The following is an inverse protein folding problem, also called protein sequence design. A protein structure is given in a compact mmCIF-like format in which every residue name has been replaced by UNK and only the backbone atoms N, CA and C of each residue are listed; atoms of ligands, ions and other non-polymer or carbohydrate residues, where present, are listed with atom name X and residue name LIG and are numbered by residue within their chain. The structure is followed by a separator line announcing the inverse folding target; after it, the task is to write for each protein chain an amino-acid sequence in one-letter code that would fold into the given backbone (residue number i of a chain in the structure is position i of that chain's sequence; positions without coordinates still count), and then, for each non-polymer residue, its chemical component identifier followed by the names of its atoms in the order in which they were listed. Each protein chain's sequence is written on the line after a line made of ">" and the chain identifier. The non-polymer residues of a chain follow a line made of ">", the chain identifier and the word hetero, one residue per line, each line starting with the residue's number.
data_IF_784576326664
#
_entry.id   IF_784576326664
#
_cell.length_a   1.000
_cell.length_b   1.000
_cell.length_c   1.000
_cell.angle_alpha   90.00
_cell.angle_beta   90.00
_cell.angle_gamma   90.00
#
_symmetry.space_group_name_H-M   'P 1'
#
loop_
_entity.id
_entity.type
_entity.pdbx_description
1 polymer ?
#
# COMPACT_ATOMS: atom_id res chain seq x y z
N UNK A 1 -6.57 -8.33 31.87
CA UNK A 1 -6.35 -8.74 30.69
C UNK A 1 -7.59 -9.27 30.08
N UNK A 2 -8.05 -8.70 28.85
CA UNK A 2 -8.72 -8.97 27.99
C UNK A 2 -8.17 -10.43 27.75
N UNK A 3 -8.91 -11.64 27.38
CA UNK A 3 -8.69 -12.49 26.52
C UNK A 3 -8.76 -12.08 25.32
N UNK A 4 -7.67 -12.85 24.18
CA UNK A 4 -7.88 -13.02 22.64
C UNK A 4 -9.02 -13.14 22.20
N UNK A 5 -10.06 -12.19 21.74
CA UNK A 5 -11.82 -12.45 21.27
C UNK A 5 -11.65 -13.21 19.96
N UNK A 6 -9.98 -13.35 19.06
CA UNK A 6 -10.08 -13.74 18.21
C UNK A 6 -8.72 -14.93 18.47
N UNK A 7 -9.81 -16.03 17.71
CA UNK A 7 -9.04 -17.65 17.85
C UNK A 7 -7.75 -17.10 16.73
N UNK A 8 -7.77 -16.29 15.89
CA UNK A 8 -6.42 -16.40 14.87
C UNK A 8 -6.56 -14.65 14.39
N UNK A 9 -5.39 -14.26 15.55
CA UNK A 9 -5.15 -12.84 15.36
C UNK A 9 -4.55 -12.02 14.18
N UNK A 10 -4.39 -12.67 13.35
CA UNK A 10 -3.97 -12.67 11.73
C UNK A 10 -4.81 -12.03 10.51
N UNK A 11 -4.81 -10.33 10.21
CA UNK A 11 -5.50 -9.68 9.01
C UNK A 11 -4.77 -9.05 8.04
N UNK A 12 -5.53 -9.47 6.92
CA UNK A 12 -4.74 -8.76 5.68
C UNK A 12 -5.31 -7.01 5.35
N UNK A 13 -4.92 -6.08 4.85
CA UNK A 13 -5.07 -4.93 5.00
C UNK A 13 -4.94 -4.17 2.94
N UNK A 14 -6.03 -4.06 2.92
CA UNK A 14 -5.82 -3.90 1.50
C UNK A 14 -6.72 -2.43 1.14
N UNK A 15 -6.52 -2.19 -0.30
CA UNK A 15 -7.92 -1.25 -0.80
C UNK A 15 -8.88 -2.95 -0.80
N UNK A 16 -10.13 -2.05 -1.48
CA UNK A 16 -11.41 -2.83 -1.69
C UNK A 16 -10.94 -3.45 -3.46
N UNK A 17 -11.90 -4.31 -3.70
CA UNK A 17 -11.14 -4.78 -5.18
C UNK A 17 -12.19 -4.44 -6.10
N UNK A 18 -12.23 -3.36 -6.49
CA UNK A 18 -12.73 -2.57 -7.40
C UNK A 18 -12.61 -2.62 -8.83
N UNK A 19 -10.95 -2.51 -8.86
CA UNK A 19 -10.20 -3.05 -10.43
C UNK A 19 -8.88 -3.15 -9.96
N UNK A 20 -8.23 -4.34 -11.32
CA UNK A 20 -7.00 -4.68 -10.95
C UNK A 20 -6.22 -3.56 -11.07
N UNK A 21 -5.03 -3.53 -10.78
CA UNK A 21 -3.83 -2.76 -10.60
C UNK A 21 -2.61 -3.67 -10.59
N UNK A 22 -1.87 -3.42 -12.06
CA UNK A 22 -0.49 -3.92 -12.40
C UNK A 22 0.33 -3.49 -11.77
N UNK A 23 1.48 -4.51 -11.72
CA UNK A 23 3.05 -4.06 -11.02
C UNK A 23 3.25 -2.55 -12.16
N UNK A 24 3.06 -3.08 -13.48
CA UNK A 24 3.50 -1.51 -14.68
C UNK A 24 3.05 -0.32 -13.88
N UNK A 25 1.53 -0.46 -13.46
CA UNK A 25 1.04 0.83 -13.63
C UNK A 25 1.22 1.11 -11.96
N UNK A 26 1.91 0.03 -10.80
CA UNK A 26 2.30 1.18 -9.78
C UNK A 26 3.81 1.48 -9.88
N UNK A 27 4.54 0.66 -10.76
CA UNK A 27 6.18 1.38 -11.04
C UNK A 27 6.03 3.20 -11.62
N UNK A 28 5.11 3.05 -12.63
CA UNK A 28 4.41 4.29 -13.79
C UNK A 28 4.30 5.38 -12.63
N UNK A 29 4.09 4.67 -11.57
CA UNK A 29 3.26 5.99 -10.85
C UNK A 29 4.52 6.37 -10.04
N UNK A 30 5.25 5.45 -9.37
CA UNK A 30 6.65 5.56 -8.81
C UNK A 30 7.49 6.37 -9.91
N UNK A 31 7.58 6.18 -10.92
CA UNK A 31 8.69 6.74 -11.83
C UNK A 31 7.72 8.32 -12.16
N UNK A 32 6.80 8.44 -11.93
CA UNK A 32 5.93 10.12 -12.04
C UNK A 32 6.92 10.68 -10.97
N UNK A 33 6.30 10.37 -9.79
CA UNK A 33 6.09 10.93 -8.76
C UNK A 33 7.81 11.39 -8.46
N UNK A 34 9.11 10.50 -8.63
CA UNK A 34 10.43 10.27 -8.88
C UNK A 34 10.99 11.07 -9.68
N UNK A 35 10.56 11.15 -10.56
CA UNK A 35 10.64 11.95 -11.70
C UNK A 35 11.61 11.24 -12.27
N UNK A 36 12.10 9.88 -12.48
CA UNK A 36 13.21 9.14 -12.44
C UNK A 36 12.60 8.11 -13.17
N UNK A 37 13.35 7.65 -14.57
CA UNK A 37 13.06 6.02 -15.16
C UNK A 37 13.77 5.14 -14.01
N UNK A 38 12.72 4.07 -13.89
CA UNK A 38 13.59 3.18 -13.12
C UNK A 38 13.90 1.70 -14.37
N UNK A 39 15.21 1.46 -13.74
CA UNK A 39 15.79 -0.02 -15.12
C UNK A 39 15.10 -1.04 -14.58
N UNK A 40 13.39 -1.55 -15.28
CA UNK A 40 12.87 -2.35 -15.06
C UNK A 40 13.15 -3.92 -16.07
N UNK A 41 13.38 -4.47 -15.75
CA UNK A 41 13.14 -6.08 -16.02
C UNK A 41 12.45 -6.68 -16.26
N UNK A 42 11.73 -7.21 -17.25
CA UNK A 42 10.50 -8.19 -16.87
C UNK A 42 10.84 -9.74 -17.46
N UNK A 43 11.16 -10.57 -16.31
CA UNK A 43 11.64 -12.16 -17.07
C UNK A 43 10.88 -12.22 -18.01
N UNK A 44 11.21 -12.80 -19.14
CA UNK A 44 10.83 -13.68 -20.75
C UNK A 44 10.11 -14.99 -19.95
N UNK A 45 10.23 -16.30 -19.04
CA UNK A 45 10.71 -17.16 -18.99
C UNK A 45 9.39 -17.35 -17.37
N UNK A 46 8.42 -17.78 -18.26
CA UNK A 46 7.11 -18.26 -17.66
C UNK A 46 7.08 -19.76 -16.92
N UNK A 47 8.53 -20.04 -16.39
CA UNK A 47 8.56 -21.42 -15.90
C UNK A 47 7.41 -21.64 -14.29
N UNK A 48 7.19 -20.29 -13.64
CA UNK A 48 6.64 -20.42 -12.67
C UNK A 48 5.64 -19.25 -12.92
N UNK A 49 4.47 -19.86 -13.23
CA UNK A 49 3.24 -19.18 -13.12
C UNK A 49 2.93 -18.13 -11.84
N UNK A 50 3.26 -16.95 -11.60
CA UNK A 50 3.10 -16.33 -10.64
C UNK A 50 1.72 -15.74 -11.40
N UNK A 51 0.77 -16.02 -10.50
CA UNK A 51 -0.89 -15.31 -10.74
C UNK A 51 -0.63 -14.28 -10.78
N UNK A 52 -1.21 -13.55 -12.28
CA UNK A 52 -1.33 -12.53 -12.93
C UNK A 52 -1.97 -11.34 -11.96
N UNK A 53 -2.19 -11.60 -10.90
CA UNK A 53 -3.59 -11.11 -10.04
C UNK A 53 -3.27 -11.66 -8.61
N UNK A 54 -2.11 -10.58 -7.67
CA UNK A 54 -2.31 -11.20 -6.51
C UNK A 54 -3.27 -10.54 -5.67
N UNK A 55 -4.07 -10.49 -5.13
CA UNK A 55 -5.10 -9.80 -4.37
C UNK A 55 -4.93 -10.11 -2.75
N UNK A 56 -5.05 -9.34 -2.02
CA UNK A 56 -4.98 -9.24 -0.62
C UNK A 56 -6.70 -9.00 -0.35
N UNK A 57 -7.41 -10.42 0.48
CA UNK A 57 -8.80 -10.09 1.04
C UNK A 57 -8.71 -9.80 2.49
N UNK A 58 -9.48 -8.60 2.71
CA UNK A 58 -9.42 -7.65 3.57
C UNK A 58 -10.76 -7.85 4.21
N UNK A 59 -11.58 -8.89 4.18
CA UNK A 59 -13.04 -9.39 4.30
C UNK A 59 -12.72 -9.61 6.25
N UNK A 60 -11.98 -10.03 6.70
CA UNK A 60 -11.45 -10.88 8.16
C UNK A 60 -11.24 -9.67 9.03
N UNK A 61 -10.39 -8.67 7.99
CA UNK A 61 -10.32 -6.90 8.82
C UNK A 61 -11.53 -6.93 8.84
N UNK A 62 -12.40 -6.69 7.83
CA UNK A 62 -13.86 -5.68 7.93
C UNK A 62 -15.06 -6.35 9.32
N UNK A 63 -15.12 -7.49 9.15
CA UNK A 63 -15.60 -8.35 9.77
C UNK A 63 -15.16 -8.14 10.98
N UNK A 64 -13.97 -8.49 11.79
CA UNK A 64 -13.96 -9.22 12.84
C UNK A 64 -13.56 -7.35 13.85
N UNK A 65 -12.58 -6.67 12.95
CA UNK A 65 -11.95 -5.31 13.38
C UNK A 65 -13.11 -3.84 12.93
N UNK A 66 -13.95 -4.13 12.40
CA UNK A 66 -14.43 -3.27 11.39
C UNK A 66 -14.21 -2.39 11.20
N UNK A 67 -12.67 -2.42 10.42
CA UNK A 67 -11.77 -1.93 9.61
C UNK A 67 -12.30 -1.58 8.13
N UNK A 68 -12.34 -0.40 7.44
CA UNK A 68 -12.62 0.15 6.36
C UNK A 68 -11.65 0.64 5.34
N UNK A 69 -11.35 -0.06 4.21
CA UNK A 69 -10.12 1.31 3.77
C UNK A 69 -10.70 2.64 3.36
N UNK A 70 -10.06 3.36 3.82
CA UNK A 70 -9.98 4.80 3.09
C UNK A 70 -9.82 5.56 2.18
N UNK A 71 -8.72 4.67 1.35
CA UNK A 71 -7.86 5.61 0.84
C UNK A 71 -7.97 4.63 -0.21
N UNK A 72 -7.67 5.21 -1.78
CA UNK A 72 -8.08 4.69 -3.01
C UNK A 72 -6.49 4.45 -3.13
N UNK A 73 -6.21 3.47 -4.11
CA UNK A 73 -4.95 3.06 -4.48
C UNK A 73 -4.24 4.37 -4.60
N UNK A 74 -4.58 5.05 -5.72
CA UNK A 74 -3.43 6.07 -6.43
C UNK A 74 -3.57 7.22 -4.94
N UNK A 75 -3.78 7.41 -4.29
CA UNK A 75 -3.54 8.19 -3.04
C UNK A 75 -2.96 7.62 -2.22
N UNK A 76 -3.19 6.07 -1.77
CA UNK A 76 -1.90 5.61 -1.02
C UNK A 76 -0.89 5.35 -1.37
N UNK A 77 -0.53 5.33 -2.74
CA UNK A 77 0.75 5.50 -3.36
C UNK A 77 1.32 6.56 -3.90
N UNK A 78 0.88 8.17 -3.83
CA UNK A 78 1.02 9.33 -3.51
C UNK A 78 1.53 9.63 -2.16
N UNK A 79 0.99 8.84 -1.16
CA UNK A 79 1.46 9.11 -0.09
C UNK A 79 2.61 8.15 0.57
N UNK A 80 3.12 6.99 -0.08
CA UNK A 80 3.48 6.34 0.09
C UNK A 80 5.25 6.56 -0.60
N UNK A 81 4.73 7.06 -2.13
CA UNK A 81 5.78 8.26 -2.56
C UNK A 81 6.56 9.07 -2.08
N UNK A 82 5.37 9.89 -1.23
CA UNK A 82 6.16 11.48 -0.65
C UNK A 82 6.68 10.83 0.59
N UNK A 83 6.51 9.84 1.48
CA UNK A 83 7.32 9.39 2.45
C UNK A 83 8.78 8.97 1.95
N UNK A 84 8.78 7.52 1.06
CA UNK A 84 9.93 7.32 0.80
C UNK A 84 10.78 8.30 0.14
N UNK A 85 10.66 9.07 -0.74
CA UNK A 85 11.34 10.97 -1.82
C UNK A 85 11.31 11.16 -0.30
N UNK A 86 10.79 11.87 0.90
CA UNK A 86 11.03 12.32 1.92
C UNK A 86 12.17 11.81 2.75
N UNK A 87 11.82 10.51 2.95
CA UNK A 87 13.02 9.77 3.57
C UNK A 87 14.27 9.79 3.00
N UNK A 88 14.56 9.47 1.46
CA UNK A 88 15.96 9.72 0.76
C UNK A 88 16.33 11.18 0.59
N UNK A 89 15.54 12.22 0.32
CA UNK A 89 16.13 13.42 0.33
C UNK A 89 16.18 14.52 1.65
N UNK A 90 15.02 14.12 2.53
CA UNK A 90 15.16 15.45 3.91
C UNK A 90 14.74 14.67 4.93
N UNK A 91 15.40 13.57 5.31
CA UNK A 91 15.24 12.73 6.50
C UNK A 91 14.86 13.36 7.72
N UNK A 92 15.23 14.74 8.07
CA UNK A 92 14.92 15.27 8.92
C UNK A 92 13.83 16.15 9.42
N UNK A 93 13.14 15.55 8.15
CA UNK A 93 11.32 15.73 8.25
C UNK A 93 10.73 14.67 8.26
N UNK A 94 11.06 14.00 8.44
CA UNK A 94 10.35 12.09 7.61
C UNK A 94 9.27 12.01 8.88
N UNK A 95 9.81 12.47 10.65
CA UNK A 95 9.01 12.50 11.44
C UNK A 95 7.66 13.11 11.40
N UNK A 96 7.92 14.83 10.90
CA UNK A 96 6.43 15.81 10.97
C UNK A 96 5.30 15.26 9.66
N UNK A 97 6.28 14.54 8.49
CA UNK A 97 5.61 14.08 7.31
C UNK A 97 4.55 12.95 7.60
N UNK A 98 5.14 12.03 8.93
CA UNK A 98 4.60 10.52 9.40
C UNK A 98 3.64 10.91 9.99
N UNK A 99 3.64 12.11 11.12
CA UNK A 99 2.62 12.61 12.06
C UNK A 99 1.61 13.42 11.14
N UNK A 100 1.75 14.30 10.53
CA UNK A 100 0.47 14.28 9.25
C UNK A 100 0.16 13.36 8.48
N UNK A 101 0.40 12.76 7.98
CA UNK A 101 0.08 11.43 6.90
C UNK A 101 -0.65 10.86 8.24
N UNK A 102 -0.67 10.50 9.09
CA UNK A 102 -1.59 10.08 10.42
C UNK A 102 -2.82 10.82 10.94
N UNK A 103 -2.32 12.14 10.82
CA UNK A 103 -3.67 12.96 11.15
C UNK A 103 -4.51 13.18 9.96
N UNK A 104 -3.86 13.10 8.97
CA UNK A 104 -4.96 12.97 7.39
C UNK A 104 -5.72 11.72 7.44
N UNK A 105 -5.13 10.75 7.60
CA UNK A 105 -5.79 9.17 7.76
C UNK A 105 -7.25 9.16 8.66
N UNK A 106 -6.44 9.97 9.90
CA UNK A 106 -7.45 9.99 10.74
C UNK A 106 -9.23 10.51 10.72
N UNK A 107 -8.51 11.96 9.49
CA UNK A 107 -9.57 13.09 9.30
C UNK A 107 -10.59 12.61 8.09
N UNK A 108 -10.22 11.53 7.80
CA UNK A 108 -11.16 10.61 6.54
C UNK A 108 -12.14 10.11 6.83
#
# INVERSE_FOLDING_TARGET
>A
LRKNKFEYPYWNFGPNIEKFYSVKYLLNKVEKYWKSKLNVKFAKNNRIQETNFLLLNNEKAKLELGWQPKLSVDKALDLTNEWYYTYHTNKQKIKDLTLSQIEYYKNL
#
